data_IF_209659137982
#
_entry.id   IF_209659137982
#
_cell.length_a   1.000
_cell.length_b   1.000
_cell.length_c   1.000
_cell.angle_alpha   90.00
_cell.angle_beta   90.00
_cell.angle_gamma   90.00
#
_symmetry.space_group_name_H-M   'P 1'
#
loop_
_entity.id
_entity.type
_entity.pdbx_description
1 polymer ?
#
# COMPACT_ATOMS: atom_id res chain seq x y z
N UNK A 1 14.59 -15.05 -46.82
CA UNK A 1 13.95 -14.66 -46.36
C UNK A 1 13.88 -13.74 -45.21
N UNK A 2 14.12 -12.82 -45.01
CA UNK A 2 14.37 -12.00 -43.19
C UNK A 2 12.57 -11.66 -43.06
N UNK A 3 12.88 -12.13 -41.64
CA UNK A 3 11.55 -11.99 -40.91
C UNK A 3 11.04 -10.79 -40.50
N UNK A 4 9.87 -10.66 -41.23
CA UNK A 4 9.59 -9.09 -41.09
C UNK A 4 8.76 -8.47 -39.81
N UNK A 5 9.15 -9.51 -38.45
CA UNK A 5 8.49 -9.62 -37.44
C UNK A 5 9.65 -9.81 -36.24
N UNK A 6 11.01 -9.33 -36.94
CA UNK A 6 12.30 -9.97 -36.27
C UNK A 6 12.59 -8.35 -35.76
N UNK A 7 13.08 -7.79 -34.81
CA UNK A 7 13.60 -6.22 -33.67
C UNK A 7 15.07 -6.10 -34.17
N UNK A 8 15.18 -6.19 -35.45
CA UNK A 8 16.69 -4.97 -35.58
C UNK A 8 16.03 -3.20 -35.98
N UNK A 9 17.41 -3.11 -35.69
CA UNK A 9 17.56 -1.43 -35.88
C UNK A 9 17.15 -1.04 -37.64
N UNK A 10 16.93 -2.01 -38.37
CA UNK A 10 17.22 -1.98 -39.84
C UNK A 10 15.32 -1.95 -39.63
N UNK A 11 14.75 -3.30 -39.39
CA UNK A 11 13.04 -2.92 -39.10
C UNK A 11 12.67 -2.20 -38.53
N UNK A 12 13.07 -1.55 -37.06
CA UNK A 12 12.61 -0.56 -36.72
C UNK A 12 12.87 1.17 -37.83
N UNK A 13 13.99 1.42 -38.51
CA UNK A 13 13.81 1.99 -39.65
C UNK A 13 13.05 1.95 -40.52
N UNK A 14 12.45 0.78 -40.77
CA UNK A 14 11.79 0.63 -42.27
C UNK A 14 10.05 0.77 -42.07
N UNK A 15 9.77 0.31 -40.11
CA UNK A 15 8.54 0.47 -39.51
C UNK A 15 8.53 2.50 -39.73
N UNK A 16 9.45 3.14 -39.41
CA UNK A 16 9.46 4.63 -39.03
C UNK A 16 8.84 5.10 -40.78
N UNK A 17 9.69 4.67 -41.47
CA UNK A 17 9.60 5.19 -43.01
C UNK A 17 8.32 4.66 -43.67
N UNK A 18 7.34 3.80 -42.95
CA UNK A 18 5.94 3.26 -43.72
C UNK A 18 6.48 2.04 -44.61
N UNK A 19 7.49 1.92 -44.82
CA UNK A 19 7.79 0.35 -45.51
C UNK A 19 7.19 -0.98 -45.11
N UNK A 20 6.69 -1.19 -44.09
CA UNK A 20 6.65 -2.09 -43.40
C UNK A 20 5.39 -1.86 -42.35
N UNK A 21 4.82 -2.51 -41.93
CA UNK A 21 3.43 -1.83 -40.90
C UNK A 21 4.01 -2.12 -39.74
N UNK A 22 3.12 -1.18 -39.23
CA UNK A 22 3.76 -0.88 -37.60
C UNK A 22 3.09 -1.88 -36.84
N UNK A 23 4.21 -2.23 -35.54
CA UNK A 23 3.50 -3.51 -34.65
C UNK A 23 2.20 -3.35 -34.07
N UNK A 24 1.33 -4.24 -33.97
CA UNK A 24 0.46 -4.32 -33.21
C UNK A 24 0.77 -3.44 -31.60
N UNK A 25 0.13 -2.48 -31.41
CA UNK A 25 0.29 -2.30 -29.60
C UNK A 25 -1.04 -3.27 -28.80
N UNK A 26 -0.19 -3.73 -28.53
CA UNK A 26 -0.63 -4.97 -27.10
C UNK A 26 -0.88 -3.43 -26.22
N UNK A 27 -2.48 -3.62 -25.58
CA UNK A 27 -2.67 -2.44 -24.83
C UNK A 27 -2.36 -3.76 -23.81
N UNK A 28 -1.10 -2.47 -22.53
CA UNK A 28 -0.71 -2.77 -21.43
C UNK A 28 -1.76 -3.91 -20.16
N UNK A 29 -3.33 -2.88 -20.51
CA UNK A 29 -3.98 -4.03 -19.71
C UNK A 29 -4.70 -5.05 -20.19
N UNK A 30 -4.83 -5.41 -21.38
CA UNK A 30 -4.66 -6.74 -21.73
C UNK A 30 -3.60 -7.79 -21.48
N UNK A 31 -2.50 -7.09 -21.45
CA UNK A 31 -1.02 -8.27 -21.30
C UNK A 31 -1.07 -8.29 -19.51
N UNK A 32 -2.16 -7.51 -18.67
CA UNK A 32 -2.17 -7.66 -17.20
C UNK A 32 -2.89 -8.94 -16.93
N UNK A 33 -3.92 -8.65 -17.89
CA UNK A 33 -5.49 -9.70 -17.66
C UNK A 33 -4.84 -11.23 -17.67
N UNK A 34 -4.17 -11.20 -19.15
CA UNK A 34 -3.23 -12.52 -19.62
C UNK A 34 -2.55 -13.13 -18.30
N UNK A 35 -1.94 -12.41 -17.62
CA UNK A 35 -0.73 -12.38 -16.50
C UNK A 35 -1.38 -12.98 -15.52
N UNK A 36 -2.18 -12.63 -15.52
CA UNK A 36 -3.04 -12.79 -13.57
C UNK A 36 -3.85 -14.06 -14.47
N UNK A 37 -4.56 -14.16 -15.15
CA UNK A 37 -5.30 -15.36 -15.55
C UNK A 37 -4.15 -16.99 -15.77
N UNK A 38 -3.11 -16.34 -16.05
CA UNK A 38 -2.26 -17.72 -15.89
C UNK A 38 -1.53 -18.17 -15.08
N UNK A 39 -1.47 -16.86 -14.07
CA UNK A 39 -0.71 -17.13 -12.39
C UNK A 39 -2.02 -17.73 -11.65
N UNK A 40 -3.42 -17.55 -12.05
CA UNK A 40 -4.80 -18.10 -11.54
C UNK A 40 -4.75 -19.40 -11.49
N UNK A 41 -4.63 -19.83 -13.40
CA UNK A 41 -4.71 -21.15 -13.65
C UNK A 41 -3.33 -22.34 -13.12
N UNK A 42 -2.28 -21.67 -13.36
CA UNK A 42 -1.08 -22.14 -12.78
C UNK A 42 -1.07 -22.60 -11.01
N UNK A 43 -1.73 -21.49 -10.58
CA UNK A 43 -2.24 -22.04 -8.94
C UNK A 43 -3.07 -22.94 -8.58
N UNK A 44 -4.00 -22.82 -9.20
CA UNK A 44 -5.23 -23.83 -9.47
C UNK A 44 -4.69 -25.51 -9.60
N UNK A 45 -4.07 -25.56 -10.57
CA UNK A 45 -3.15 -26.48 -11.20
C UNK A 45 -2.01 -27.04 -9.98
N UNK A 46 -1.46 -25.99 -9.32
CA UNK A 46 -0.75 -26.81 -8.48
C UNK A 46 -1.22 -27.47 -7.12
N UNK A 47 -2.81 -26.46 -6.21
CA UNK A 47 -3.06 -27.34 -6.02
C UNK A 47 -4.24 -28.12 -5.99
N UNK A 48 -4.33 -28.54 -7.41
CA UNK A 48 -5.31 -29.78 -7.58
C UNK A 48 -4.02 -30.73 -7.60
N UNK A 49 -3.31 -30.67 -7.17
CA UNK A 49 -1.97 -32.22 -7.38
C UNK A 49 -1.83 -32.62 -5.75
N UNK A 50 -2.44 -31.51 -4.72
CA UNK A 50 -2.03 -31.63 -3.56
C UNK A 50 -3.22 -32.80 -3.08
N UNK A 51 -2.54 -34.01 -1.82
CA UNK A 51 -3.87 -34.18 -0.76
C UNK A 51 -4.57 -33.79 -0.15
N UNK A 52 -5.44 -33.94 0.52
CA UNK A 52 -5.97 -33.36 1.70
C UNK A 52 -5.62 -33.13 2.87
N UNK A 53 -4.54 -33.74 3.15
CA UNK A 53 -3.43 -33.92 4.35
C UNK A 53 -2.87 -32.69 4.11
N UNK A 54 -1.89 -32.31 2.94
CA UNK A 54 -1.13 -31.15 2.34
C UNK A 54 -2.03 -30.21 2.03
N UNK A 55 -3.55 -29.78 1.59
CA UNK A 55 -3.88 -29.10 1.71
C UNK A 55 -4.62 -28.30 2.49
N UNK A 56 -4.87 -28.92 3.80
CA UNK A 56 -5.11 -28.82 5.33
C UNK A 56 -3.85 -28.07 6.13
N UNK A 57 -2.45 -28.59 5.65
CA UNK A 57 -1.63 -27.54 6.57
C UNK A 57 -1.01 -26.34 5.30
N UNK A 58 -1.89 -26.21 4.16
CA UNK A 58 -1.45 -24.70 3.58
C UNK A 58 -2.39 -23.60 4.02
N UNK A 59 -3.57 -24.24 4.38
CA UNK A 59 -5.00 -23.33 4.80
C UNK A 59 -4.17 -23.05 5.71
N UNK A 60 -3.63 -23.39 6.95
CA UNK A 60 -3.56 -23.24 8.20
C UNK A 60 -2.27 -22.31 7.82
N UNK A 61 -1.08 -22.07 6.89
CA UNK A 61 -0.28 -21.10 6.76
C UNK A 61 -0.73 -20.28 6.15
N UNK A 62 -1.85 -19.52 5.39
CA UNK A 62 -2.30 -19.20 5.10
C UNK A 62 -3.01 -17.92 5.90
N UNK A 63 -3.93 -18.49 6.49
CA UNK A 63 -4.65 -18.68 8.01
C UNK A 63 -3.30 -17.79 8.91
N UNK A 64 -2.54 -18.38 9.30
CA UNK A 64 -1.44 -17.38 9.95
C UNK A 64 -0.88 -16.14 9.28
N UNK A 65 -0.75 -16.30 7.90
CA UNK A 65 -0.06 -14.74 7.34
C UNK A 65 -1.28 -13.96 7.34
N UNK A 66 -2.33 -14.34 7.29
CA UNK A 66 -3.69 -12.64 7.06
C UNK A 66 -3.37 -13.06 8.32
N UNK A 67 -3.64 -13.85 9.78
CA UNK A 67 -3.00 -13.21 11.27
C UNK A 67 -2.23 -12.53 11.51
N UNK A 68 -1.29 -12.59 11.29
CA UNK A 68 0.51 -11.66 10.56
C UNK A 68 -0.06 -9.99 9.95
N UNK A 69 -0.68 -10.31 9.04
CA UNK A 69 -1.13 -8.79 8.27
C UNK A 69 -2.14 -8.10 8.82
N UNK A 70 -2.86 -9.19 9.48
CA UNK A 70 -3.76 -7.92 10.30
C UNK A 70 -2.97 -7.73 11.75
N UNK A 71 -2.45 -8.45 12.16
CA UNK A 71 -1.51 -7.61 13.41
C UNK A 71 -0.81 -6.37 13.00
N UNK A 72 0.29 -6.94 12.10
CA UNK A 72 0.87 -5.43 11.36
C UNK A 72 -0.10 -4.51 10.82
N UNK A 73 -1.29 -4.37 10.74
CA UNK A 73 -2.35 -3.69 10.08
C UNK A 73 -2.71 -2.81 11.62
N UNK A 74 -3.17 -3.68 12.45
CA UNK A 74 -3.21 -3.08 13.51
C UNK A 74 -2.02 -2.49 14.71
N UNK A 75 -0.96 -2.68 14.61
CA UNK A 75 0.31 -2.24 15.38
C UNK A 75 0.55 -1.06 14.26
N UNK A 76 0.38 -1.08 13.09
CA UNK A 76 0.54 0.70 12.40
C UNK A 76 -0.64 1.51 12.72
N UNK A 77 -2.01 1.38 13.01
CA UNK A 77 -2.39 1.69 12.90
C UNK A 77 -2.71 2.18 14.54
N UNK A 78 -2.13 1.66 15.66
CA UNK A 78 -2.25 2.25 16.93
C UNK A 78 -0.69 2.91 17.04
N UNK A 79 0.52 2.49 16.48
CA UNK A 79 1.59 4.00 16.33
C UNK A 79 0.96 4.95 15.66
N UNK A 80 0.41 5.04 14.54
CA UNK A 80 -0.05 6.69 13.74
C UNK A 80 -0.68 6.94 14.84
N UNK A 81 -2.04 6.35 15.60
CA UNK A 81 -2.56 7.10 16.46
C UNK A 81 -1.76 8.13 17.69
N UNK A 82 -0.94 6.72 18.37
CA UNK A 82 -0.12 7.19 19.25
C UNK A 82 1.26 9.00 18.44
N UNK A 83 1.45 8.40 17.21
CA UNK A 83 2.00 9.94 16.56
C UNK A 83 1.49 10.84 16.40
N UNK A 84 -0.02 10.84 16.16
CA UNK A 84 -0.93 11.50 15.96
C UNK A 84 -1.36 12.19 17.76
N UNK A 85 -1.16 11.62 18.65
CA UNK A 85 -0.85 12.40 20.41
C UNK A 85 0.42 13.26 19.84
N UNK A 86 -0.07 14.13 19.39
CA UNK A 86 0.94 15.75 19.71
C UNK A 86 1.09 16.12 21.73
N UNK A 87 0.79 16.21 21.81
CA UNK A 87 0.82 16.44 23.27
C UNK A 87 1.12 15.67 24.36
N UNK A 88 2.18 15.62 25.33
CA UNK A 88 2.65 14.64 26.19
C UNK A 88 1.42 13.74 27.13
N UNK A 89 1.51 13.01 27.90
CA UNK A 89 0.55 12.56 28.92
C UNK A 89 1.09 13.76 30.47
N UNK A 90 -0.81 14.13 30.50
CA UNK A 90 -0.86 14.91 31.99
C UNK A 90 -0.96 16.47 31.50
N UNK A 91 -0.83 16.74 32.62
CA UNK A 91 -1.25 18.51 32.73
C UNK A 91 -0.36 19.38 32.54
N UNK A 92 -0.32 20.56 31.69
CA UNK A 92 1.04 21.32 31.73
C UNK A 92 0.71 22.20 32.72
N UNK A 93 1.57 23.29 33.49
CA UNK A 93 0.94 24.17 34.11
C UNK A 93 1.57 25.43 33.37
N UNK A 94 0.84 25.90 33.33
CA UNK A 94 1.04 27.01 31.99
C UNK A 94 1.41 28.76 32.99
N UNK A 95 2.36 29.27 32.62
CA UNK A 95 1.93 30.84 33.66
C UNK A 95 1.13 32.16 32.49
N UNK A 96 0.73 33.35 32.95
CA UNK A 96 -0.01 34.29 32.75
C UNK A 96 0.46 34.63 31.22
N UNK A 97 1.90 34.89 30.52
CA UNK A 97 2.55 35.10 29.60
C UNK A 97 2.31 34.20 28.88
N UNK A 98 2.35 32.99 28.39
CA UNK A 98 2.34 32.08 27.91
C UNK A 98 0.91 31.20 27.53
N UNK A 99 -0.49 32.06 28.16
CA UNK A 99 -1.73 32.00 28.31
C UNK A 99 -2.20 31.75 26.88
N UNK A 100 -1.75 33.38 26.40
CA UNK A 100 -2.12 33.78 24.85
C UNK A 100 -1.69 33.10 23.95
N UNK A 101 -0.76 32.60 23.56
CA UNK A 101 -0.10 31.64 23.29
C UNK A 101 -0.07 30.20 22.99
N UNK A 102 -0.41 29.81 24.26
CA UNK A 102 -0.32 28.00 24.59
C UNK A 102 -2.01 27.57 24.41
N UNK A 103 -2.96 29.21 24.61
CA UNK A 103 -4.43 28.83 24.81
C UNK A 103 -5.39 29.33 23.71
N UNK A 104 -4.97 30.88 23.89
CA UNK A 104 -5.85 31.68 22.74
C UNK A 104 -5.19 31.48 21.38
N UNK A 105 -4.10 30.97 20.99
CA UNK A 105 -3.63 31.35 19.48
C UNK A 105 -3.72 29.52 19.21
N UNK A 106 -3.48 28.79 20.38
CA UNK A 106 -3.26 26.88 19.74
C UNK A 106 -4.55 27.04 19.64
N UNK A 107 -5.98 27.17 19.94
CA UNK A 107 -7.32 27.03 20.38
C UNK A 107 -8.20 27.46 18.64
N UNK A 108 -7.21 27.81 17.55
CA UNK A 108 -7.26 28.04 16.35
C UNK A 108 -7.17 26.45 15.83
N UNK A 109 -5.97 25.71 15.79
CA UNK A 109 -5.60 24.22 15.03
C UNK A 109 -5.95 23.24 16.18
N UNK A 110 -6.54 23.81 17.29
CA UNK A 110 -6.74 22.06 18.48
C UNK A 110 -7.49 22.78 19.52
N UNK A 111 -7.84 21.41 20.19
CA UNK A 111 -8.69 21.49 21.19
C UNK A 111 -7.79 22.05 22.41
N UNK A 112 -8.06 22.76 22.92
CA UNK A 112 -7.41 23.14 24.29
C UNK A 112 -8.56 23.08 25.79
N UNK A 113 -8.08 22.41 26.77
CA UNK A 113 -8.91 22.20 28.26
C UNK A 113 -7.81 22.75 29.05
N UNK A 114 -8.47 23.80 29.52
CA UNK A 114 -7.49 24.84 30.77
C UNK A 114 -8.21 24.47 32.22
N UNK A 115 -7.66 24.22 33.28
CA UNK A 115 -8.11 23.76 34.22
C UNK A 115 -7.48 25.60 35.15
N UNK A 116 -8.16 26.48 35.44
CA UNK A 116 -7.86 27.17 36.16
C UNK A 116 -8.19 27.03 37.94
N UNK A 117 -7.29 26.94 38.59
CA UNK A 117 -7.49 26.85 40.22
C UNK A 117 -6.64 27.80 41.39
N UNK A 118 -6.94 28.32 42.60
CA UNK A 118 -6.18 28.92 43.74
C UNK A 118 -5.64 27.96 44.42
N UNK A 119 -4.78 27.84 44.91
CA UNK A 119 -4.42 27.10 46.23
C UNK A 119 -5.00 27.61 47.41
N UNK A 120 -5.77 26.83 48.33
CA UNK A 120 -6.24 27.24 49.60
C UNK A 120 -5.43 28.12 50.47
#
# INVERSE_FOLDING_TARGET
>A
MQDINEDTEWNDALRKMGIIPEKPKVDPNELLDLAVEARDAYEAEKLSKLDLDELDELEDLEDDDVLESYRRQRLSELAAKEKTEKYGEGVVAISKPDYKRQVTDASETCWVVVHLYRDR
#
